data_IF_763545671964
#
_entry.id   IF_763545671964
#
_cell.length_a   1.000
_cell.length_b   1.000
_cell.length_c   1.000
_cell.angle_alpha   90.00
_cell.angle_beta   90.00
_cell.angle_gamma   90.00
#
_symmetry.space_group_name_H-M   'P 1'
#
loop_
_entity.id
_entity.type
_entity.pdbx_description
1 polymer ?
#
# COMPACT_ATOMS: atom_id res chain seq x y z
N UNK A 1 22.66 -7.58 -1.70
CA UNK A 1 20.98 -6.74 -2.06
C UNK A 1 20.06 -6.93 -0.86
N UNK A 2 19.42 -5.88 -0.56
CA UNK A 2 17.98 -5.45 0.58
C UNK A 2 17.24 -6.88 0.67
N UNK A 3 16.86 -7.08 1.84
CA UNK A 3 15.53 -7.73 1.98
C UNK A 3 14.60 -7.66 0.86
N UNK A 4 13.79 -8.55 0.47
CA UNK A 4 12.46 -8.53 -0.11
C UNK A 4 11.39 -7.74 0.68
N UNK A 5 10.36 -6.57 0.44
CA UNK A 5 9.49 -6.20 1.37
C UNK A 5 8.29 -7.03 1.30
N UNK A 6 7.88 -8.22 0.47
CA UNK A 6 7.03 -9.04 -0.41
C UNK A 6 7.49 -10.12 -0.21
N UNK A 7 6.11 -10.48 -0.79
CA UNK A 7 5.75 -12.01 -0.50
C UNK A 7 4.90 -12.18 -1.57
N UNK A 8 5.06 -12.89 -2.53
CA UNK A 8 3.93 -13.33 -3.13
C UNK A 8 3.30 -14.74 -3.46
N UNK A 9 4.06 -15.52 -2.44
CA UNK A 9 3.90 -16.75 -1.76
C UNK A 9 2.00 -17.11 -2.18
N UNK A 10 1.40 -16.18 -1.13
CA UNK A 10 -0.43 -15.91 -1.08
C UNK A 10 -0.87 -15.76 -2.84
N UNK A 11 -0.50 -15.30 -3.79
CA UNK A 11 -0.84 -14.88 -5.07
C UNK A 11 -0.41 -16.13 -6.07
N UNK A 12 0.45 -16.85 -5.57
CA UNK A 12 0.88 -18.44 -6.52
C UNK A 12 0.08 -19.11 -6.04
N UNK A 13 -0.11 -19.17 -4.71
CA UNK A 13 -0.90 -20.34 -4.32
C UNK A 13 -2.35 -19.98 -5.07
N UNK A 14 -3.11 -18.92 -5.26
CA UNK A 14 -4.22 -18.61 -5.94
C UNK A 14 -4.05 -18.47 -7.30
N UNK A 15 -3.18 -18.40 -7.66
CA UNK A 15 -2.87 -18.96 -9.49
C UNK A 15 -2.69 -20.36 -9.76
N UNK A 16 -3.01 -21.03 -9.17
CA UNK A 16 -2.91 -22.57 -8.97
C UNK A 16 -1.88 -22.88 -10.07
N UNK A 17 -0.64 -22.03 -10.13
CA UNK A 17 0.55 -22.16 -10.95
C UNK A 17 0.39 -21.36 -12.22
N UNK A 18 -0.59 -20.64 -12.47
CA UNK A 18 -0.66 -19.69 -13.27
C UNK A 18 0.07 -18.36 -13.42
N UNK A 19 1.40 -17.85 -13.44
CA UNK A 19 2.50 -17.10 -13.98
C UNK A 19 1.99 -16.30 -14.42
N UNK A 20 0.92 -15.96 -15.64
CA UNK A 20 0.69 -14.80 -16.08
C UNK A 20 -0.68 -14.09 -15.55
N UNK A 21 -1.50 -14.62 -14.30
CA UNK A 21 -2.28 -14.38 -13.61
C UNK A 21 -1.44 -13.36 -12.34
N UNK A 22 -0.43 -14.04 -11.90
CA UNK A 22 0.64 -13.51 -11.07
C UNK A 22 1.12 -12.25 -11.38
N UNK A 23 2.02 -12.34 -12.68
CA UNK A 23 2.14 -11.14 -13.28
C UNK A 23 1.20 -10.26 -13.49
N UNK A 24 0.22 -10.47 -13.94
CA UNK A 24 -0.96 -9.34 -13.67
C UNK A 24 -1.55 -8.51 -12.87
N UNK A 25 -1.48 -9.29 -11.41
CA UNK A 25 -1.50 -8.68 -10.19
C UNK A 25 -0.69 -7.97 -9.43
N UNK A 26 0.38 -8.05 -10.27
CA UNK A 26 1.87 -7.21 -9.80
C UNK A 26 1.90 -6.10 -10.66
N UNK A 27 2.01 -6.29 -11.59
CA UNK A 27 1.22 -5.38 -12.95
C UNK A 27 0.53 -3.98 -11.96
N UNK A 28 -0.85 -4.64 -11.78
CA UNK A 28 -1.90 -3.65 -11.30
C UNK A 28 -1.43 -3.15 -10.18
N UNK A 29 -0.90 -4.03 -9.32
CA UNK A 29 -0.34 -3.26 -7.87
C UNK A 29 0.84 -1.73 -8.18
N UNK A 30 1.44 -2.27 -9.06
CA UNK A 30 3.12 -1.27 -9.73
C UNK A 30 2.07 -0.21 -10.22
N UNK A 31 1.07 -0.03 -10.96
CA UNK A 31 0.22 1.00 -12.04
C UNK A 31 -0.62 1.44 -10.94
N UNK A 32 -1.29 1.18 -9.46
CA UNK A 32 -2.18 1.50 -9.00
C UNK A 32 -1.99 2.46 -7.52
N UNK A 33 -1.27 1.55 -7.20
CA UNK A 33 -0.30 2.13 -5.55
C UNK A 33 0.41 3.83 -5.55
N UNK A 34 1.13 4.11 -7.13
CA UNK A 34 1.25 5.30 -7.14
C UNK A 34 0.40 6.34 -6.50
N UNK A 35 -0.70 6.62 -7.44
CA UNK A 35 -1.83 7.39 -7.14
C UNK A 35 -3.20 7.27 -6.35
N UNK A 36 -3.10 6.20 -5.51
CA UNK A 36 -3.52 5.42 -4.00
C UNK A 36 -2.74 6.73 -3.22
N UNK A 37 -1.74 6.60 -3.38
CA UNK A 37 -0.59 7.33 -2.28
C UNK A 37 -0.76 8.64 -2.27
N UNK A 38 -0.82 9.02 -3.85
CA UNK A 38 -0.96 10.37 -3.69
C UNK A 38 -2.63 11.12 -3.41
N UNK A 39 -3.20 10.40 -3.89
CA UNK A 39 -4.84 10.56 -2.93
C UNK A 39 -4.58 10.52 -1.67
N UNK A 40 -4.09 9.63 -0.54
CA UNK A 40 -4.16 9.59 0.28
C UNK A 40 -3.30 11.19 1.27
N UNK A 41 -1.83 11.37 0.24
CA UNK A 41 -1.31 12.63 0.96
C UNK A 41 -2.18 13.86 0.05
N UNK A 42 -2.81 13.76 -0.65
CA UNK A 42 -3.70 15.06 -1.05
C UNK A 42 -4.79 15.28 -0.19
N UNK A 43 -5.33 14.26 0.38
CA UNK A 43 -6.19 13.85 1.55
C UNK A 43 -5.90 14.72 2.45
N UNK A 44 -4.61 14.40 2.97
CA UNK A 44 -4.14 15.26 4.02
C UNK A 44 -3.81 17.02 3.81
N UNK A 45 -3.55 17.01 3.05
CA UNK A 45 -3.36 18.64 2.49
C UNK A 45 -4.73 19.06 2.75
N UNK A 46 -5.80 18.70 2.20
CA UNK A 46 -7.12 19.64 1.99
C UNK A 46 -7.72 19.12 3.13
N UNK A 47 -7.22 18.42 4.59
CA UNK A 47 -8.14 17.89 5.47
C UNK A 47 -8.76 17.45 5.10
N UNK A 48 -9.12 16.40 4.09
CA UNK A 48 -10.18 15.56 3.45
C UNK A 48 -9.84 13.72 4.18
N UNK A 49 -9.77 14.07 5.51
CA UNK A 49 -9.99 12.59 5.91
C UNK A 49 -10.87 11.56 5.52
N UNK A 50 -12.34 11.43 4.41
CA UNK A 50 -12.82 10.91 3.98
C UNK A 50 -12.04 10.34 3.21
N UNK A 51 -11.10 11.14 2.36
CA UNK A 51 -10.25 10.71 1.01
C UNK A 51 -9.38 9.45 1.94
N UNK A 52 -8.34 10.09 2.89
CA UNK A 52 -7.51 9.61 3.52
C UNK A 52 -8.34 7.88 4.08
N UNK A 53 -8.73 7.79 4.33
CA UNK A 53 -9.83 6.58 4.85
C UNK A 53 -10.40 5.69 3.79
N UNK A 54 -10.77 6.52 2.74
CA UNK A 54 -10.79 5.84 1.47
C UNK A 54 -9.95 4.93 0.96
N UNK A 55 -9.44 5.66 0.28
CA UNK A 55 -7.77 5.34 -0.35
C UNK A 55 -6.69 4.34 -0.09
N UNK A 56 -6.91 4.71 1.71
CA UNK A 56 -6.18 3.77 2.90
C UNK A 56 -6.99 2.03 2.61
N UNK A 57 -8.53 2.26 2.97
CA UNK A 57 -9.08 0.77 2.80
C UNK A 57 -8.91 0.26 1.33
N UNK A 58 -9.16 0.96 0.20
CA UNK A 58 -8.73 0.27 -0.97
C UNK A 58 -7.46 0.05 -1.24
N UNK A 59 -6.70 0.18 -0.31
CA UNK A 59 -4.87 -0.16 -0.57
C UNK A 59 -4.84 -1.31 0.27
N UNK A 60 -5.18 -1.89 0.99
CA UNK A 60 -5.09 -2.46 2.51
C UNK A 60 -5.23 -4.26 1.33
N UNK A 61 -6.03 -4.30 0.74
CA UNK A 61 -6.07 -5.96 -0.14
C UNK A 61 -4.75 -6.00 -0.85
N UNK A 62 -4.52 -4.72 -1.50
CA UNK A 62 -3.70 -4.58 -2.47
C UNK A 62 -2.05 -5.38 -1.41
N UNK A 63 -1.62 -4.25 -0.11
CA UNK A 63 -0.81 -4.57 0.43
C UNK A 63 -0.81 -5.99 1.31
N UNK A 64 -2.04 -6.55 1.52
CA UNK A 64 -1.87 -7.96 1.99
C UNK A 64 -1.61 -9.13 0.80
N UNK A 65 -2.34 -8.67 -0.16
CA UNK A 65 -2.04 -9.84 -1.35
C UNK A 65 -0.44 -9.99 -1.56
N UNK A 66 -0.10 -8.53 -1.78
CA UNK A 66 1.63 -8.46 -1.91
C UNK A 66 1.98 -8.83 -1.13
N UNK A 67 1.85 -9.21 -0.01
CA UNK A 67 2.71 -9.88 1.67
C UNK A 67 3.42 -8.99 1.61
N UNK A 68 2.92 -7.68 2.04
CA UNK A 68 3.92 -6.43 2.45
C UNK A 68 3.69 -6.26 4.16
N UNK A 69 4.49 -6.94 4.68
CA UNK A 69 4.14 -7.23 6.10
C UNK A 69 4.70 -5.71 6.66
N UNK A 70 5.90 -5.00 6.47
CA UNK A 70 5.85 -3.91 6.88
C UNK A 70 5.01 -2.62 6.86
N UNK A 71 3.57 -2.79 5.95
CA UNK A 71 3.03 -1.50 5.45
C UNK A 71 1.54 -2.25 6.05
N UNK A 72 1.52 -3.70 6.70
CA UNK A 72 0.18 -4.17 6.90
C UNK A 72 -0.73 -3.48 7.82
N UNK A 73 0.26 -3.03 8.92
CA UNK A 73 -0.14 -2.34 10.39
C UNK A 73 -0.44 -0.77 9.95
N UNK A 74 0.48 -0.57 9.10
CA UNK A 74 0.56 0.81 9.16
C UNK A 74 -0.30 1.97 8.57
N UNK A 75 -0.83 0.94 7.41
CA UNK A 75 -2.37 0.98 6.25
C UNK A 75 -3.24 1.10 7.07
N UNK A 76 -3.19 0.25 8.09
CA UNK A 76 -4.89 0.13 8.79
C UNK A 76 -4.82 1.12 9.88
N UNK A 77 -3.75 1.53 10.73
CA UNK A 77 -3.39 2.56 11.76
C UNK A 77 -4.35 4.03 10.91
N UNK A 78 -3.12 4.31 9.62
CA UNK A 78 -3.86 5.32 8.40
C UNK A 78 -5.18 5.53 8.80
N UNK A 79 -5.78 4.30 8.24
CA UNK A 79 -7.17 4.26 7.93
C UNK A 79 -8.30 4.64 9.22
N UNK A 80 -7.72 4.12 10.54
CA UNK A 80 -8.34 4.60 11.93
C UNK A 80 -8.06 5.97 12.41
N UNK A 81 -6.77 6.36 12.02
CA UNK A 81 -6.60 7.86 12.37
C UNK A 81 -7.24 9.11 11.73
N UNK A 82 -7.50 9.15 10.19
CA UNK A 82 -8.48 9.27 9.50
C UNK A 82 -9.91 9.27 9.92
N UNK A 83 -10.56 7.99 10.71
CA UNK A 83 -11.52 7.86 11.08
C UNK A 83 -11.76 8.79 12.42
N UNK A 84 -10.93 8.45 13.31
CA UNK A 84 -10.47 9.66 14.70
C UNK A 84 -10.22 10.87 14.62
N UNK A 85 -10.15 11.45 13.20
CA UNK A 85 -9.84 12.80 12.87
C UNK A 85 -8.65 12.93 13.24
N UNK A 86 -7.37 12.33 13.56
CA UNK A 86 -6.22 12.74 14.83
C UNK A 86 -5.47 13.84 14.15
N UNK A 87 -4.78 14.15 14.72
CA UNK A 87 -3.77 15.17 14.15
C UNK A 87 -3.15 14.84 13.19
N UNK A 88 -2.63 16.22 12.10
CA UNK A 88 -2.30 16.02 11.23
C UNK A 88 -0.82 15.35 11.24
N UNK A 89 -0.19 15.85 12.27
CA UNK A 89 1.64 15.52 12.36
C UNK A 89 1.55 14.13 12.63
N UNK A 90 0.96 13.35 13.24
CA UNK A 90 0.72 11.77 13.30
C UNK A 90 0.75 11.29 12.26
N UNK A 91 -0.98 12.02 11.82
CA UNK A 91 -1.01 11.23 10.11
C UNK A 91 -0.21 11.69 8.93
N UNK A 92 0.50 12.69 9.39
CA UNK A 92 1.84 13.03 7.93
C UNK A 92 3.07 11.89 8.13
N UNK A 93 3.23 11.22 9.70
CA UNK A 93 4.19 10.51 9.89
C UNK A 93 4.00 8.88 9.64
N UNK A 94 2.96 8.58 9.79
CA UNK A 94 2.41 7.27 9.13
C UNK A 94 2.53 7.09 7.48
N UNK A 95 1.81 8.51 7.06
CA UNK A 95 1.77 8.27 5.45
C UNK A 95 3.34 8.06 5.05
N UNK A 96 4.19 9.11 5.68
CA UNK A 96 5.53 9.44 5.06
C UNK A 96 6.15 7.95 5.13
N UNK A 97 5.53 7.30 6.26
CA UNK A 97 6.46 5.83 6.37
C UNK A 97 5.58 4.76 5.31
N UNK A 98 4.78 5.11 5.05
CA UNK A 98 3.43 4.13 4.02
C UNK A 98 4.33 4.28 2.56
N UNK A 99 4.49 5.39 2.38
CA UNK A 99 4.73 6.03 1.07
C UNK A 99 6.48 5.64 0.71
N UNK A 100 7.32 5.79 1.78
CA UNK A 100 8.74 5.40 1.81
C UNK A 100 9.00 3.71 1.58
N UNK A 101 8.06 2.81 2.69
CA UNK A 101 8.13 1.45 2.18
C UNK A 101 7.43 0.78 0.97
N UNK A 102 6.30 1.17 0.68
CA UNK A 102 5.51 1.31 -0.88
C UNK A 102 6.38 1.89 -2.32
N UNK A 103 7.40 2.81 -1.97
CA UNK A 103 8.41 3.31 -3.15
C UNK A 103 9.41 1.82 -3.06
N UNK A 104 10.09 1.35 -2.29
CA UNK A 104 10.83 0.32 -2.37
C UNK A 104 10.45 -0.60 -2.68
N UNK A 105 8.73 -1.24 -2.05
CA UNK A 105 8.67 -2.66 -2.82
C UNK A 105 8.38 -2.69 -4.16
N UNK A 106 7.64 -1.05 -4.58
CA UNK A 106 7.48 -1.05 -6.19
C UNK A 106 9.00 -0.97 -7.29
N UNK A 107 9.78 -1.02 -6.50
CA UNK A 107 11.36 -0.75 -7.34
C UNK A 107 11.41 -2.30 -7.16
N UNK A 108 11.52 -3.15 -6.51
CA UNK A 108 11.69 -4.53 -5.98
C UNK A 108 10.91 -5.42 -6.88
N UNK A 109 9.50 -4.70 -7.62
CA UNK A 109 9.13 -5.82 -7.91
C UNK A 109 8.70 -5.31 -9.44
N UNK A 110 9.35 -3.72 -9.86
CA UNK A 110 9.82 -3.83 -11.10
C UNK A 110 10.76 -4.25 -11.65
N UNK A 111 11.49 -4.87 -10.89
CA UNK A 111 12.76 -5.63 -10.80
C UNK A 111 13.03 -7.21 -11.34
N UNK A 112 11.69 -7.70 -11.23
CA UNK A 112 10.93 -9.16 -11.40
C UNK A 112 11.37 -9.43 -12.92
#
# INVERSE_FOLDING_TARGET
MEPKLYNLEQIELMAEGNKEFVMTMVNMFIELTPDLINKIKKGLVDNNYDEIKSQAHKLKPSIDMMGIVSAKNEIREIEKLALERADVYTLNNKITYLETTLNKVLEQLKSL
#
